data_IF_244121762313
#
_entry.id   IF_244121762313
#
_cell.length_a   1.000
_cell.length_b   1.000
_cell.length_c   1.000
_cell.angle_alpha   90.00
_cell.angle_beta   90.00
_cell.angle_gamma   90.00
#
_symmetry.space_group_name_H-M   'P 1'
#
loop_
_entity.id
_entity.type
_entity.pdbx_description
1 polymer ?
#
# COMPACT_ATOMS: atom_id res chain seq x y z
N UNK A 1 -32.47 -0.04 -6.31
CA UNK A 1 -32.27 1.69 -6.32
C UNK A 1 -30.52 1.70 -5.85
N UNK A 2 -29.78 1.99 -6.63
CA UNK A 2 -28.37 2.38 -7.04
C UNK A 2 -28.51 3.47 -5.97
N UNK A 3 -27.51 3.94 -4.52
CA UNK A 3 -27.47 4.65 -3.89
C UNK A 3 -26.46 5.52 -4.28
N UNK A 4 -27.00 6.58 -5.18
CA UNK A 4 -26.19 7.83 -5.83
C UNK A 4 -25.62 8.23 -4.12
N UNK A 5 -24.06 8.41 -4.84
CA UNK A 5 -23.15 8.99 -3.14
C UNK A 5 -22.72 10.45 -4.08
N UNK A 6 -22.90 11.30 -2.64
CA UNK A 6 -22.40 13.05 -3.37
C UNK A 6 -21.75 13.64 -2.13
N UNK A 7 -20.98 14.17 -2.68
CA UNK A 7 -19.42 15.21 -1.48
C UNK A 7 -20.39 16.20 -1.12
N UNK A 8 -21.32 16.88 -1.96
CA UNK A 8 -22.30 17.67 -1.35
C UNK A 8 -22.67 17.19 0.19
N UNK A 9 -22.88 15.87 0.24
CA UNK A 9 -23.68 15.31 1.62
C UNK A 9 -22.93 15.00 2.97
N UNK A 10 -21.46 14.98 2.54
CA UNK A 10 -20.59 14.94 3.57
C UNK A 10 -19.95 16.55 4.22
N UNK A 11 -20.33 16.18 5.58
CA UNK A 11 -20.02 17.16 6.19
C UNK A 11 -18.47 17.49 6.93
N UNK A 12 -17.65 16.38 6.84
CA UNK A 12 -16.48 16.41 7.06
C UNK A 12 -15.57 15.12 5.63
N UNK A 13 -14.90 16.28 4.97
CA UNK A 13 -13.72 15.18 4.22
C UNK A 13 -12.28 14.63 4.94
N UNK A 14 -11.79 13.71 5.18
CA UNK A 14 -10.41 13.09 5.42
C UNK A 14 -9.92 12.09 4.68
N UNK A 15 -8.40 12.87 4.20
CA UNK A 15 -7.89 12.13 3.62
C UNK A 15 -6.50 11.78 4.01
N UNK A 16 -6.32 10.71 4.07
CA UNK A 16 -4.41 9.99 3.87
C UNK A 16 -4.06 10.80 3.16
N UNK A 17 -2.33 11.01 3.45
CA UNK A 17 -1.48 11.76 2.77
C UNK A 17 -0.42 10.49 1.81
N UNK A 18 0.21 9.60 1.92
CA UNK A 18 1.41 8.77 1.40
C UNK A 18 0.39 7.96 0.39
N UNK A 19 0.44 8.12 -1.01
CA UNK A 19 -0.38 6.89 -1.80
C UNK A 19 -1.77 7.40 -2.08
N UNK A 20 -2.46 9.13 -1.30
CA UNK A 20 -3.57 9.16 -1.74
C UNK A 20 -3.46 10.58 -1.86
N UNK A 21 -3.18 11.52 -0.83
CA UNK A 21 -3.10 13.16 -1.72
C UNK A 21 -1.65 13.49 -2.46
N UNK A 22 -0.37 12.59 -1.78
CA UNK A 22 0.65 12.66 -2.35
C UNK A 22 0.84 11.33 -3.82
N UNK A 23 0.89 11.74 -4.98
CA UNK A 23 1.46 10.22 -5.64
C UNK A 23 2.79 10.22 -5.59
N UNK A 24 3.63 9.09 -5.28
CA UNK A 24 4.75 8.79 -5.74
C UNK A 24 5.49 8.46 -7.22
N UNK A 25 6.62 8.56 -7.60
CA UNK A 25 7.00 8.28 -8.80
C UNK A 25 7.21 6.89 -8.45
N UNK A 26 6.52 5.63 -8.88
CA UNK A 26 6.23 3.93 -8.07
C UNK A 26 8.24 3.83 -8.87
N UNK A 27 8.35 4.01 -9.99
CA UNK A 27 9.56 3.49 -10.24
C UNK A 27 10.87 4.19 -9.63
N UNK A 28 10.87 5.15 -9.17
CA UNK A 28 12.27 5.65 -8.77
C UNK A 28 11.68 5.32 -7.27
N UNK A 29 10.75 5.25 -6.34
CA UNK A 29 10.36 5.23 -5.16
C UNK A 29 10.68 4.05 -5.12
N UNK A 30 10.24 2.67 -5.58
CA UNK A 30 10.36 1.47 -5.68
C UNK A 30 11.92 1.01 -5.59
N UNK A 31 12.44 1.59 -6.40
CA UNK A 31 14.12 1.62 -6.15
C UNK A 31 15.14 1.80 -5.43
N UNK A 32 14.67 3.45 -4.71
CA UNK A 32 14.97 4.05 -3.39
C UNK A 32 14.57 3.07 -2.27
N UNK A 33 13.34 2.59 -2.30
CA UNK A 33 13.21 1.99 -1.03
C UNK A 33 14.07 0.18 -0.89
N UNK A 34 14.19 -0.26 -1.84
CA UNK A 34 15.09 -1.40 -1.90
C UNK A 34 16.11 -1.30 -2.26
N UNK A 35 16.99 -0.37 -2.50
CA UNK A 35 18.33 0.03 -2.50
C UNK A 35 18.79 0.19 -1.33
N UNK A 36 17.56 0.67 -0.57
CA UNK A 36 18.07 1.29 0.90
C UNK A 36 18.05 0.15 1.95
N UNK A 37 17.18 -0.59 1.80
CA UNK A 37 17.34 -1.77 2.18
C UNK A 37 18.54 -3.18 1.87
N UNK A 38 18.33 -3.26 0.53
CA UNK A 38 19.80 -4.23 0.11
C UNK A 38 21.25 -3.51 1.01
N UNK A 39 21.55 -1.99 0.70
CA UNK A 39 22.36 -1.79 1.65
C UNK A 39 22.27 -1.70 2.92
N UNK A 40 21.82 -1.68 3.49
CA UNK A 40 21.75 -2.39 5.20
C UNK A 40 22.30 -3.45 4.96
N UNK A 41 21.49 -4.27 4.78
CA UNK A 41 21.45 -5.99 4.32
C UNK A 41 23.12 -6.70 4.19
N UNK A 42 23.57 -5.68 3.48
CA UNK A 42 25.10 -5.85 2.95
C UNK A 42 25.76 -5.27 3.66
N UNK A 43 25.79 -3.69 4.20
CA UNK A 43 26.90 -3.43 4.74
C UNK A 43 26.49 -3.80 6.81
N UNK A 44 25.46 -4.43 7.15
CA UNK A 44 25.50 -4.44 8.17
C UNK A 44 25.20 -5.76 8.74
N UNK A 45 24.42 -6.47 7.67
CA UNK A 45 24.21 -7.90 8.33
C UNK A 45 25.10 -8.79 7.40
N UNK A 46 26.03 -8.39 6.22
CA UNK A 46 26.81 -9.73 5.58
C UNK A 46 26.43 -10.34 4.61
N UNK A 47 25.23 -9.76 4.07
CA UNK A 47 24.88 -10.20 2.89
C UNK A 47 25.68 -9.76 1.71
N UNK A 48 25.06 -10.54 0.61
CA UNK A 48 26.30 -10.51 -0.51
C UNK A 48 26.23 -9.15 -1.51
N UNK A 49 27.09 -8.56 -1.95
CA UNK A 49 26.83 -7.70 -2.78
C UNK A 49 26.26 -7.65 -3.95
N UNK A 50 25.66 -9.00 -4.44
CA UNK A 50 24.50 -9.29 -5.61
C UNK A 50 23.45 -8.59 -5.05
N UNK A 51 23.30 -8.62 -4.05
CA UNK A 51 22.23 -7.58 -4.12
C UNK A 51 21.66 -6.60 -4.31
N UNK A 52 22.34 -6.09 -4.72
CA UNK A 52 22.49 -4.70 -4.77
C UNK A 52 22.74 -4.16 -6.65
N UNK A 53 22.66 -5.30 -7.40
CA UNK A 53 22.87 -5.65 -8.77
C UNK A 53 21.50 -6.06 -9.11
N UNK A 54 20.82 -4.77 -9.97
CA UNK A 54 19.46 -5.62 -10.13
C UNK A 54 18.94 -5.21 -12.13
N UNK A 55 18.55 -5.93 -12.59
CA UNK A 55 18.08 -5.51 -13.90
C UNK A 55 16.63 -4.97 -13.81
N UNK A 56 16.42 -4.26 -15.29
CA UNK A 56 14.98 -3.60 -15.44
C UNK A 56 13.79 -4.61 -15.28
N UNK A 57 14.30 -6.23 -15.63
CA UNK A 57 13.00 -6.98 -15.59
C UNK A 57 12.90 -7.54 -13.67
N UNK A 58 13.60 -7.25 -13.18
CA UNK A 58 13.49 -7.70 -11.80
C UNK A 58 12.40 -6.92 -11.00
N UNK A 59 12.36 -6.04 -11.64
CA UNK A 59 10.87 -4.84 -11.04
C UNK A 59 9.68 -5.15 -11.30
N UNK A 60 9.14 -6.03 -12.17
CA UNK A 60 7.80 -6.78 -12.32
C UNK A 60 7.19 -7.89 -11.33
N UNK A 61 8.55 -8.15 -10.09
CA UNK A 61 8.38 -8.86 -9.63
C UNK A 61 7.24 -8.15 -8.45
N UNK A 62 7.60 -6.86 -8.15
CA UNK A 62 7.53 -6.15 -6.96
C UNK A 62 5.50 -5.62 -7.12
N UNK A 63 4.84 -6.75 -6.66
CA UNK A 63 3.19 -6.77 -7.08
C UNK A 63 2.54 -6.83 -5.29
N UNK A 64 1.41 -5.70 -5.29
CA UNK A 64 1.07 -5.72 -4.54
C UNK A 64 0.03 -6.15 -3.75
N UNK A 65 -0.06 -7.49 -2.55
CA UNK A 65 -1.04 -8.30 -2.41
C UNK A 65 -0.18 -9.55 -2.32
N UNK A 66 1.23 -9.28 -2.25
CA UNK A 66 1.71 -10.82 -1.83
C UNK A 66 1.90 -11.11 -1.04
N UNK A 67 1.85 -12.42 -0.82
CA UNK A 67 2.57 -12.89 0.72
C UNK A 67 3.47 -13.33 0.68
N UNK A 68 4.51 -13.37 1.33
CA UNK A 68 5.79 -14.25 1.80
C UNK A 68 5.62 -15.31 3.12
N UNK A 69 5.52 -16.40 2.86
CA UNK A 69 5.70 -17.27 4.02
C UNK A 69 7.03 -17.79 4.01
N UNK A 70 7.16 -16.97 5.34
CA UNK A 70 8.78 -17.12 5.81
C UNK A 70 9.09 -18.56 6.70
N UNK A 71 8.32 -19.49 6.82
CA UNK A 71 8.54 -20.63 7.10
C UNK A 71 9.28 -21.13 6.25
N UNK A 72 8.59 -21.66 4.79
CA UNK A 72 8.72 -21.85 3.57
C UNK A 72 9.55 -21.04 2.35
N UNK A 73 9.86 -20.01 2.61
CA UNK A 73 10.61 -19.25 1.68
C UNK A 73 9.88 -19.29 0.34
N UNK A 74 8.78 -19.25 0.45
CA UNK A 74 7.70 -19.18 -0.51
C UNK A 74 7.28 -17.90 -0.77
N UNK A 75 6.94 -17.46 -1.87
CA UNK A 75 6.19 -16.24 -2.25
C UNK A 75 4.77 -16.04 -2.88
N UNK A 76 3.73 -15.70 -2.78
CA UNK A 76 2.21 -16.60 -3.17
C UNK A 76 1.55 -15.49 -3.20
N UNK A 77 0.69 -15.57 -4.49
CA UNK A 77 -0.31 -14.70 -4.33
C UNK A 77 -2.27 -15.83 -3.96
N UNK A 78 -2.80 -15.06 -3.59
CA UNK A 78 -3.83 -15.62 -2.98
C UNK A 78 -5.26 -15.12 -3.62
N UNK A 79 -5.95 -16.02 -3.71
CA UNK A 79 -7.56 -15.71 -4.25
C UNK A 79 -8.41 -15.50 -2.53
N UNK A 80 -9.70 -15.34 -3.01
CA UNK A 80 -10.10 -15.14 -2.15
C UNK A 80 -10.81 -15.39 -0.84
N UNK A 81 -10.57 -17.11 -1.22
CA UNK A 81 -10.73 -18.30 -0.82
C UNK A 81 -9.73 -18.59 0.30
N UNK A 82 -8.37 -17.93 -0.22
CA UNK A 82 -7.15 -18.74 0.71
C UNK A 82 -6.19 -18.95 -0.19
N UNK A 83 -6.86 -19.61 -1.51
CA UNK A 83 -6.12 -20.83 -2.60
C UNK A 83 -4.98 -19.94 -3.11
N UNK A 84 -4.06 -20.78 -2.79
CA UNK A 84 -2.27 -20.45 -3.69
C UNK A 84 -3.09 -20.49 -5.06
N UNK A 85 -2.87 -19.47 -5.70
CA UNK A 85 -3.84 -18.91 -7.09
C UNK A 85 -2.82 -20.19 -8.13
N UNK A 86 -3.12 -20.72 -9.25
CA UNK A 86 -2.31 -21.10 -10.19
C UNK A 86 -2.33 -20.84 -11.80
N UNK A 87 -1.79 -21.04 -13.05
CA UNK A 87 -1.85 -20.78 -13.90
C UNK A 87 -2.69 -22.37 -14.75
N UNK A 88 -3.21 -22.37 -15.30
CA UNK A 88 -3.47 -23.73 -16.36
C UNK A 88 -3.22 -23.14 -17.82
N UNK A 89 -2.34 -24.38 -18.18
CA UNK A 89 -1.46 -24.30 -19.05
C UNK A 89 -2.22 -24.24 -20.17
N UNK A 90 -2.48 -23.07 -21.21
CA UNK A 90 -2.55 -23.85 -23.20
C UNK A 90 -1.97 -22.86 -23.64
N UNK A 91 -0.58 -22.53 -24.80
CA UNK A 91 -0.64 -21.64 -25.77
C UNK A 91 -1.97 -21.33 -26.78
N UNK A 92 -1.95 -20.23 -26.77
CA UNK A 92 -2.82 -20.01 -27.96
C UNK A 92 -3.04 -20.95 -28.76
N UNK A 93 -4.35 -21.25 -29.24
CA UNK A 93 -4.92 -22.14 -30.59
C UNK A 93 -4.62 -21.07 -31.60
N UNK A 94 -3.96 -22.14 -32.62
CA UNK A 94 -3.19 -21.37 -33.79
C UNK A 94 -4.56 -20.16 -34.71
N UNK A 95 -6.09 -21.09 -34.48
CA UNK A 95 -7.19 -20.28 -35.05
C UNK A 95 -7.27 -18.75 -34.24
N UNK A 96 -7.33 -18.55 -33.41
CA UNK A 96 -7.24 -17.82 -32.39
C UNK A 96 -5.93 -16.17 -33.15
N UNK A 97 -5.40 -16.87 -33.24
CA UNK A 97 -4.08 -15.87 -33.77
C UNK A 97 -4.28 -15.25 -34.88
N UNK A 98 -5.12 -16.17 -36.10
CA UNK A 98 -5.66 -15.42 -37.30
C UNK A 98 -6.68 -14.00 -36.90
N UNK A 99 -7.84 -13.94 -35.75
CA UNK A 99 -9.02 -13.01 -35.36
C UNK A 99 -7.91 -11.96 -34.58
N UNK A 100 -7.25 -12.27 -33.91
CA UNK A 100 -6.12 -11.75 -33.55
C UNK A 100 -5.25 -10.29 -34.68
N UNK A 101 -5.05 -10.64 -35.61
CA UNK A 101 -4.52 -9.63 -36.42
C UNK A 101 -5.43 -8.41 -37.03
N UNK A 102 -6.56 -8.68 -37.00
CA UNK A 102 -7.78 -7.62 -37.65
C UNK A 102 -7.72 -6.88 -36.20
N UNK A 103 -7.47 -6.81 -35.29
CA UNK A 103 -7.56 -5.52 -34.29
C UNK A 103 -6.24 -4.70 -33.68
N UNK A 104 -6.41 -3.44 -34.14
CA UNK A 104 -5.64 -2.55 -34.33
C UNK A 104 -5.09 -2.31 -33.17
N UNK A 105 -4.17 -2.68 -32.47
CA UNK A 105 -3.02 -1.76 -31.23
C UNK A 105 -3.90 -1.63 -29.94
N UNK A 106 -2.35 -2.30 -29.07
CA UNK A 106 -2.18 -1.92 -27.53
C UNK A 106 -2.93 -2.50 -26.43
N UNK A 107 -4.61 -3.04 -26.67
CA UNK A 107 -5.02 -3.78 -25.92
C UNK A 107 -4.96 -5.17 -25.73
N UNK A 108 -4.77 -5.98 -26.82
CA UNK A 108 -4.16 -7.13 -26.91
C UNK A 108 -3.31 -7.75 -26.15
N UNK A 109 -1.92 -7.12 -26.51
CA UNK A 109 -0.87 -7.51 -25.58
C UNK A 109 -0.82 -7.62 -24.36
N UNK A 110 -1.88 -6.97 -23.38
CA UNK A 110 -1.67 -6.81 -22.20
C UNK A 110 -3.13 -7.95 -21.60
N UNK A 111 -3.91 -8.66 -22.54
CA UNK A 111 -4.50 -10.08 -22.11
C UNK A 111 -3.80 -11.08 -22.47
N UNK A 112 -3.01 -11.27 -22.93
CA UNK A 112 -2.03 -12.63 -22.69
C UNK A 112 -1.04 -12.53 -22.36
N UNK A 113 -0.58 -12.66 -21.16
CA UNK A 113 0.99 -13.55 -20.72
C UNK A 113 0.99 -12.61 -18.96
N UNK A 114 0.46 -13.51 -18.00
CA UNK A 114 0.80 -13.44 -16.61
C UNK A 114 0.77 -14.61 -15.95
N UNK A 115 1.87 -15.43 -15.57
CA UNK A 115 1.84 -17.08 -15.74
C UNK A 115 2.47 -17.20 -14.24
N UNK A 116 3.26 -16.13 -13.21
CA UNK A 116 3.35 -16.46 -11.86
C UNK A 116 2.64 -16.13 -10.64
N UNK A 117 2.05 -17.59 -9.96
CA UNK A 117 1.04 -17.34 -8.92
C UNK A 117 1.92 -17.79 -7.38
N UNK A 118 2.66 -18.49 -7.54
CA UNK A 118 3.90 -18.81 -6.28
C UNK A 118 5.12 -19.09 -6.87
N UNK A 119 6.29 -18.46 -5.91
CA UNK A 119 7.62 -18.65 -6.21
C UNK A 119 8.09 -19.13 -5.12
N UNK A 120 9.36 -19.85 -4.92
CA UNK A 120 10.48 -20.16 -3.94
C UNK A 120 11.89 -19.12 -3.95
N UNK A 121 11.75 -18.54 -3.22
CA UNK A 121 12.70 -17.16 -3.92
C UNK A 121 12.40 -16.79 -5.25
N UNK A 122 13.22 -16.14 -5.85
CA UNK A 122 12.42 -15.58 -7.19
C UNK A 122 12.06 -16.47 -8.53
N UNK A 123 12.24 -18.07 -7.83
CA UNK A 123 12.07 -18.95 -8.70
C UNK A 123 10.87 -19.43 -8.77
N UNK A 124 9.80 -19.89 -9.98
CA UNK A 124 8.45 -20.42 -10.10
C UNK A 124 8.47 -21.56 -9.76
N UNK A 125 7.94 -21.65 -9.10
CA UNK A 125 7.10 -23.17 -8.56
C UNK A 125 6.60 -23.81 -9.45
N UNK A 126 6.69 -25.25 -9.58
CA UNK A 126 6.01 -25.70 -10.71
C UNK A 126 4.57 -26.56 -9.90
N UNK A 127 3.41 -26.90 -10.30
CA UNK A 127 2.72 -27.70 -10.19
C UNK A 127 2.78 -28.58 -9.27
N UNK A 128 3.22 -29.47 -9.45
CA UNK A 128 4.03 -30.74 -8.64
C UNK A 128 4.62 -30.57 -7.16
N UNK A 129 5.60 -28.96 -7.18
CA UNK A 129 5.64 -27.97 -6.09
C UNK A 129 4.99 -27.41 -5.29
N UNK A 130 3.79 -26.71 -5.95
CA UNK A 130 2.67 -26.32 -5.22
C UNK A 130 1.85 -27.40 -4.12
N UNK A 131 1.29 -28.43 -5.20
CA UNK A 131 0.80 -29.53 -4.45
C UNK A 131 1.46 -30.30 -3.23
N UNK A 132 2.76 -29.92 -3.49
CA UNK A 132 4.05 -30.37 -2.53
C UNK A 132 3.82 -29.81 -1.17
N UNK A 133 3.61 -28.22 -1.73
CA UNK A 133 3.65 -27.45 -0.60
C UNK A 133 2.24 -27.28 0.51
N UNK A 134 1.72 -27.13 -0.66
CA UNK A 134 -0.07 -26.59 0.14
C UNK A 134 -0.88 -27.70 -0.20
N UNK A 135 -0.78 -29.03 -0.60
CA UNK A 135 -1.89 -30.14 -0.39
C UNK A 135 -2.72 -29.64 -1.69
N UNK A 136 -3.21 -30.80 -1.84
CA UNK A 136 -4.47 -31.18 -3.33
C UNK A 136 -5.23 -29.88 -3.39
N UNK A 137 -5.71 -29.35 -2.40
CA UNK A 137 -6.34 -28.15 -2.70
C UNK A 137 -5.86 -26.85 -2.11
N UNK A 138 -4.41 -26.84 -2.40
CA UNK A 138 -3.90 -25.33 -2.29
C UNK A 138 -3.88 -24.34 -1.81
N UNK A 139 -4.34 -25.35 -0.46
CA UNK A 139 -5.24 -23.67 0.90
C UNK A 139 -3.58 -23.92 1.44
N UNK A 140 -3.76 -22.16 1.12
CA UNK A 140 -2.35 -21.80 2.79
C UNK A 140 -3.31 -21.53 3.38
N UNK A 141 -2.64 -22.42 4.74
CA UNK A 141 -2.53 -22.90 6.15
C UNK A 141 -2.95 -21.89 6.99
N UNK A 142 -1.91 -20.59 6.55
CA UNK A 142 -2.06 -19.38 7.51
C UNK A 142 -3.66 -18.36 6.88
N UNK A 143 -4.24 -18.66 5.78
CA UNK A 143 -5.47 -17.79 5.43
C UNK A 143 -6.09 -17.28 6.42
N UNK A 144 -6.62 -18.16 7.07
CA UNK A 144 -7.88 -17.51 8.23
C UNK A 144 -7.06 -17.08 9.54
N UNK A 145 -5.73 -16.78 9.84
CA UNK A 145 -5.22 -16.16 10.32
C UNK A 145 -5.00 -14.73 9.25
N UNK A 146 -4.30 -14.73 8.37
CA UNK A 146 -4.23 -13.32 7.60
C UNK A 146 -5.76 -12.63 7.61
N UNK A 147 -7.01 -13.46 7.64
CA UNK A 147 -7.81 -12.28 7.67
C UNK A 147 -8.50 -11.73 9.01
N UNK A 148 -7.68 -12.39 9.93
CA UNK A 148 -7.95 -11.88 11.46
C UNK A 148 -7.20 -10.56 11.96
N UNK A 149 -6.19 -10.89 11.56
CA UNK A 149 -4.95 -10.37 11.98
C UNK A 149 -3.99 -9.95 10.44
N UNK A 150 -4.79 -8.12 10.21
CA UNK A 150 -3.90 -7.98 9.37
C UNK A 150 -2.30 -7.53 9.43
N UNK A 151 -1.77 -8.07 8.27
CA UNK A 151 -0.70 -8.01 7.88
C UNK A 151 1.08 -8.44 8.90
N UNK A 152 1.11 -9.03 9.69
CA UNK A 152 2.06 -9.42 10.73
C UNK A 152 2.28 -10.52 11.61
N UNK A 153 2.78 -11.41 10.91
CA UNK A 153 2.97 -13.26 12.04
C UNK A 153 4.34 -13.16 11.83
N UNK A 154 5.06 -13.95 12.55
CA UNK A 154 6.73 -14.78 12.75
C UNK A 154 6.75 -15.53 11.46
N UNK A 155 5.69 -15.98 10.85
CA UNK A 155 5.07 -16.90 10.26
C UNK A 155 5.19 -16.30 8.61
N UNK A 156 4.73 -15.27 8.59
CA UNK A 156 4.52 -14.52 6.88
C UNK A 156 4.12 -13.00 6.80
N UNK A 157 4.31 -12.82 5.64
CA UNK A 157 4.00 -11.33 5.51
C UNK A 157 3.41 -11.20 4.62
N UNK A 158 2.66 -10.12 4.68
CA UNK A 158 1.24 -9.32 3.57
C UNK A 158 1.96 -8.39 3.11
N UNK A 159 2.60 -8.18 1.99
CA UNK A 159 2.64 -6.70 1.23
C UNK A 159 1.74 -5.85 0.68
N UNK A 160 1.02 -5.59 1.35
CA UNK A 160 -0.15 -4.36 1.05
C UNK A 160 0.38 -2.71 1.18
N UNK A 161 1.56 -2.14 1.13
CA UNK A 161 2.27 -0.84 1.30
C UNK A 161 2.73 -0.84 0.05
N UNK A 162 3.28 0.20 -0.49
CA UNK A 162 3.88 0.61 -1.39
C UNK A 162 5.47 0.76 -0.50
N UNK A 163 5.41 1.40 0.66
CA UNK A 163 6.97 1.46 1.37
C UNK A 163 7.58 0.60 1.62
N UNK A 164 7.44 -0.84 1.49
CA UNK A 164 7.52 -2.18 1.76
C UNK A 164 7.53 -3.50 0.81
N UNK A 165 6.77 -2.95 -0.27
CA UNK A 165 6.40 -3.56 -1.18
C UNK A 165 8.02 -4.18 -2.46
N UNK A 166 9.05 -3.43 -2.43
CA UNK A 166 10.20 -3.85 -3.13
C UNK A 166 10.84 -4.49 -2.40
N UNK A 167 10.47 -4.76 -0.92
CA UNK A 167 10.78 -5.95 -0.18
C UNK A 167 10.61 -6.93 -0.30
N UNK A 168 9.34 -7.91 -0.80
CA UNK A 168 8.96 -8.93 -1.60
C UNK A 168 9.69 -9.43 -2.20
N UNK A 169 10.81 -8.60 -3.46
CA UNK A 169 11.92 -9.31 -4.58
C UNK A 169 12.95 -9.03 -3.57
N UNK A 170 13.14 -8.45 -2.22
CA UNK A 170 14.67 -8.39 -1.44
C UNK A 170 14.67 -9.68 -1.06
N UNK A 171 12.99 -9.94 -0.52
CA UNK A 171 13.27 -11.34 0.13
C UNK A 171 13.36 -12.45 -0.66
N UNK A 172 12.55 -12.79 -1.81
CA UNK A 172 12.89 -13.48 -2.66
C UNK A 172 14.12 -14.37 -2.92
N UNK A 173 14.97 -12.64 -3.24
CA UNK A 173 16.61 -12.82 -3.53
C UNK A 173 17.37 -13.18 -2.53
N UNK A 174 17.05 -13.22 -1.11
CA UNK A 174 17.91 -13.63 0.21
C UNK A 174 17.46 -15.05 -0.16
N UNK A 175 16.43 -15.61 0.06
CA UNK A 175 16.02 -16.95 -0.05
C UNK A 175 16.43 -17.62 -1.43
N UNK A 176 17.33 -16.99 -2.28
CA UNK A 176 17.84 -17.98 -3.59
C UNK A 176 19.37 -18.02 -3.16
N UNK A 177 19.78 -16.98 -2.29
CA UNK A 177 21.27 -16.82 -1.84
C UNK A 177 21.12 -17.75 -0.77
N UNK A 178 20.15 -17.97 0.19
CA UNK A 178 20.49 -18.74 1.60
C UNK A 178 20.64 -20.73 0.50
N UNK A 179 19.34 -20.59 -0.35
CA UNK A 179 19.55 -21.46 -1.15
C UNK A 179 20.93 -22.38 -1.75
N UNK A 180 21.31 -21.34 -2.50
CA UNK A 180 22.69 -21.76 -2.98
C UNK A 180 23.55 -21.79 -2.30
N UNK A 181 23.34 -21.32 -0.62
CA UNK A 181 24.68 -21.58 0.51
C UNK A 181 24.07 -23.23 0.88
N UNK A 182 23.19 -23.61 0.46
CA UNK A 182 22.63 -25.34 0.54
C UNK A 182 22.57 -25.18 2.32
N UNK A 183 22.04 -23.61 2.89
CA UNK A 183 21.60 -24.15 4.27
C UNK A 183 19.84 -23.58 3.95
N UNK A 184 19.06 -24.41 4.96
CA UNK A 184 17.58 -24.24 4.84
C UNK A 184 17.32 -22.74 5.36
N UNK A 185 16.32 -22.64 4.23
CA UNK A 185 15.58 -21.39 4.50
C UNK A 185 14.34 -21.30 5.98
N UNK A 186 14.57 -20.38 6.54
CA UNK A 186 13.95 -20.18 8.19
C UNK A 186 13.42 -19.09 7.56
N UNK A 187 12.46 -18.27 9.11
CA UNK A 187 12.31 -17.08 9.45
C UNK A 187 13.12 -16.63 9.70
N UNK A 188 14.85 -16.73 10.17
CA UNK A 188 15.39 -16.02 10.71
C UNK A 188 15.85 -14.51 9.64
N UNK A 189 15.45 -15.31 8.53
CA UNK A 189 16.03 -14.14 7.70
C UNK A 189 15.46 -12.64 7.60
N UNK A 190 14.54 -12.81 8.35
CA UNK A 190 13.14 -11.74 8.24
C UNK A 190 13.59 -10.79 9.70
N UNK A 191 14.24 -11.38 10.33
CA UNK A 191 14.58 -10.17 11.57
C UNK A 191 15.34 -9.30 10.63
N UNK A 192 16.41 -9.50 10.29
CA UNK A 192 17.43 -8.78 9.15
C UNK A 192 16.35 -7.42 8.05
N UNK A 193 15.77 -8.54 7.75
CA UNK A 193 14.46 -7.22 7.13
C UNK A 193 13.81 -6.43 7.74
N UNK A 194 13.41 -6.73 8.99
CA UNK A 194 12.22 -6.14 9.94
C UNK A 194 13.71 -4.67 10.35
N UNK A 195 14.73 -5.09 10.44
CA UNK A 195 15.96 -4.68 11.18
C UNK A 195 15.87 -3.35 9.62
N UNK A 196 16.21 -3.39 8.85
CA UNK A 196 16.68 -2.64 7.48
C UNK A 196 15.26 -1.71 7.09
N UNK A 197 13.97 -2.52 7.78
CA UNK A 197 13.02 -1.66 7.53
C UNK A 197 13.12 -0.31 8.71
N UNK A 198 13.29 -0.90 10.08
CA UNK A 198 13.36 -0.34 10.98
C UNK A 198 13.85 1.27 10.82
N UNK A 199 15.55 0.43 10.36
CA UNK A 199 16.77 1.47 10.26
C UNK A 199 16.31 2.65 8.95
N UNK A 200 15.24 2.38 7.90
CA UNK A 200 15.35 3.52 6.96
C UNK A 200 13.52 4.49 7.84
N UNK A 201 12.99 3.75 8.27
CA UNK A 201 11.34 4.66 8.85
C UNK A 201 11.31 4.30 10.32
N UNK A 202 12.57 4.65 11.49
CA UNK A 202 12.19 5.10 12.55
C UNK A 202 11.94 5.77 12.88
N UNK A 203 11.62 6.89 13.85
CA UNK A 203 10.43 7.81 14.36
C UNK A 203 11.76 8.97 14.06
N UNK A 204 12.95 8.78 14.29
CA UNK A 204 14.14 9.58 14.40
C UNK A 204 15.15 9.85 12.64
N UNK A 205 14.93 8.62 12.13
CA UNK A 205 15.56 8.58 10.53
C UNK A 205 15.47 9.98 9.82
N UNK A 206 14.14 10.34 9.69
CA UNK A 206 13.83 11.89 8.88
C UNK A 206 15.17 12.55 9.54
N UNK A 207 14.52 12.75 10.99
CA UNK A 207 15.36 14.12 11.75
C UNK A 207 16.91 14.22 11.32
N UNK A 208 16.93 13.03 12.07
CA UNK A 208 19.44 12.76 11.84
C UNK A 208 19.47 12.48 10.56
N UNK A 209 18.61 13.06 9.30
CA UNK A 209 19.05 12.12 7.93
C UNK A 209 19.96 11.07 7.76
N UNK A 210 19.19 9.56 8.60
CA UNK A 210 19.90 8.62 8.19
C UNK A 210 19.23 7.70 7.69
N UNK A 211 20.10 6.58 7.34
CA UNK A 211 19.52 5.68 6.23
C UNK A 211 19.92 6.34 4.69
N UNK A 212 19.26 5.92 3.71
CA UNK A 212 19.23 6.37 2.51
C UNK A 212 17.80 6.57 1.88
N UNK A 213 16.75 6.27 2.48
CA UNK A 213 15.64 6.84 1.88
C UNK A 213 15.13 8.37 2.16
N UNK A 214 15.09 8.84 3.17
CA UNK A 214 14.43 10.34 3.79
C UNK A 214 16.34 10.98 3.54
N UNK A 215 17.23 10.73 3.28
CA UNK A 215 18.36 11.67 2.72
C UNK A 215 18.06 12.41 1.02
N UNK A 216 17.80 11.02 0.33
CA UNK A 216 17.61 10.85 -1.13
C UNK A 216 16.28 11.97 -0.88
N UNK A 217 14.98 11.39 -0.64
CA UNK A 217 13.58 12.37 -1.05
C UNK A 217 14.17 13.79 -0.43
N UNK A 218 14.82 14.42 0.86
CA UNK A 218 14.86 15.31 0.74
C UNK A 218 15.72 16.46 -0.07
N UNK A 219 16.82 15.67 -0.61
CA UNK A 219 17.83 16.38 -1.41
C UNK A 219 16.73 16.58 -3.14
N UNK A 220 15.66 15.83 -3.36
CA UNK A 220 15.29 15.77 -4.48
C UNK A 220 13.97 15.18 -4.34
N UNK A 221 12.94 16.19 -3.39
CA UNK A 221 11.76 15.45 -3.31
C UNK A 221 11.10 15.21 -4.88
N UNK A 222 10.97 16.32 -6.24
CA UNK A 222 10.55 16.41 -7.40
C UNK A 222 11.07 14.87 -8.10
N UNK A 223 11.92 14.06 -7.68
CA UNK A 223 12.64 12.68 -8.07
C UNK A 223 11.12 11.73 -7.89
N UNK A 224 11.03 11.64 -6.97
CA UNK A 224 10.19 11.16 -5.81
C UNK A 224 8.48 11.12 -5.66
N UNK A 225 8.50 12.51 -5.49
CA UNK A 225 7.03 13.06 -5.09
C UNK A 225 6.49 13.57 -6.69
N UNK A 226 4.96 13.35 -6.70
CA UNK A 226 4.46 14.22 -7.84
C UNK A 226 3.20 15.38 -6.92
N UNK A 227 3.63 16.53 -7.52
CA UNK A 227 2.59 17.75 -7.11
C UNK A 227 1.65 17.33 -7.60
N UNK A 228 0.63 18.23 -6.59
CA UNK A 228 -0.75 18.14 -6.98
C UNK A 228 -0.99 19.11 -8.22
N UNK A 229 -2.09 18.64 -8.85
CA UNK A 229 -2.02 19.53 -10.34
C UNK A 229 -2.94 20.88 -9.59
N UNK A 230 -3.20 21.94 -10.15
CA UNK A 230 -4.25 23.33 -9.71
C UNK A 230 -5.37 23.12 -9.57
N UNK A 231 -5.69 22.15 -10.37
CA UNK A 231 -7.31 21.61 -10.11
C UNK A 231 -7.46 20.91 -8.66
N UNK A 232 -7.15 20.83 -8.36
CA UNK A 232 -6.70 19.73 -7.06
C UNK A 232 -6.72 20.67 -5.72
N UNK A 233 -5.79 21.84 -5.79
CA UNK A 233 -5.35 22.73 -5.02
C UNK A 233 -7.30 23.29 -4.83
N UNK A 234 -7.41 23.89 -6.07
CA UNK A 234 -8.42 24.51 -6.56
C UNK A 234 -9.78 23.97 -5.67
N UNK A 235 -9.81 22.56 -6.04
CA UNK A 235 -10.76 21.56 -5.50
C UNK A 235 -10.94 21.67 -3.82
N UNK A 236 -9.79 21.68 -3.43
CA UNK A 236 -9.59 21.64 -1.34
C UNK A 236 -9.90 23.00 -1.62
N UNK A 237 -9.92 24.08 -1.86
CA UNK A 237 -10.14 25.32 -1.62
C UNK A 237 -11.80 25.30 -2.00
N UNK A 238 -11.87 25.06 -2.56
CA UNK A 238 -13.66 24.68 -2.67
C UNK A 238 -14.51 24.37 -1.82
N UNK A 239 -14.20 23.22 -1.37
CA UNK A 239 -14.59 22.08 -0.19
C UNK A 239 -14.46 22.98 0.81
N UNK A 240 -13.30 23.73 1.38
CA UNK A 240 -13.29 24.80 2.27
C UNK A 240 -14.13 25.48 2.81
N UNK A 241 -14.03 26.39 1.30
CA UNK A 241 -15.05 27.09 1.02
C UNK A 241 -16.73 27.45 1.02
N UNK A 242 -16.77 26.01 0.62
CA UNK A 242 -18.41 25.27 0.79
C UNK A 242 -18.34 25.16 2.88
N UNK A 243 -17.86 25.58 3.43
CA UNK A 243 -17.96 24.90 4.70
C UNK A 243 -17.86 23.87 5.05
N UNK A 244 -17.39 23.00 4.33
CA UNK A 244 -17.07 21.47 4.60
C UNK A 244 -15.35 21.30 5.65
N UNK A 245 -15.57 20.43 6.48
CA UNK A 245 -14.33 19.82 7.73
C UNK A 245 -13.44 19.47 6.89
N UNK A 246 -12.43 19.66 6.52
CA UNK A 246 -11.12 19.27 5.66
C UNK A 246 -10.21 18.68 7.28
N UNK A 247 -9.93 17.54 6.52
CA UNK A 247 -9.06 16.44 7.81
C UNK A 247 -7.53 15.99 6.66
N UNK A 248 -6.10 15.51 7.39
CA UNK A 248 -5.06 15.51 6.94
C UNK A 248 -5.06 14.00 8.01
N UNK A 249 -5.14 12.86 7.72
CA UNK A 249 -4.88 11.99 8.73
C UNK A 249 -3.52 11.06 8.15
N UNK A 250 -2.66 11.56 8.49
CA UNK A 250 -1.18 10.24 7.31
C UNK A 250 -0.55 9.72 8.87
N UNK A 251 0.07 8.42 9.05
CA UNK A 251 0.67 7.60 10.11
C UNK A 251 2.43 8.10 9.54
N UNK A 252 2.41 9.18 9.15
CA UNK A 252 4.15 10.14 8.31
C UNK A 252 4.03 10.81 9.90
N UNK A 253 5.46 11.07 10.06
CA UNK A 253 5.65 11.86 11.26
C UNK A 253 5.81 13.64 10.58
N UNK A 254 5.63 14.29 11.33
CA UNK A 254 4.87 15.76 11.10
C UNK A 254 6.20 16.42 10.32
N UNK A 255 7.35 16.13 10.27
CA UNK A 255 8.61 16.72 9.64
C UNK A 255 8.23 16.11 8.47
N UNK A 256 8.51 15.12 7.84
CA UNK A 256 7.93 14.10 6.98
C UNK A 256 6.35 14.86 6.16
N UNK A 257 5.92 14.99 6.77
CA UNK A 257 4.34 15.68 6.32
C UNK A 257 4.78 16.57 6.12
N UNK A 258 5.48 17.42 6.62
CA UNK A 258 5.68 18.84 6.37
C UNK A 258 6.13 18.98 4.63
N UNK A 259 7.53 18.50 4.56
CA UNK A 259 8.69 18.22 4.05
C UNK A 259 7.47 17.46 2.25
N UNK A 260 6.61 16.54 2.40
CA UNK A 260 5.59 16.27 1.50
C UNK A 260 4.60 17.39 0.81
N UNK A 261 4.21 17.70 1.95
CA UNK A 261 2.82 18.67 1.42
C UNK A 261 3.02 20.26 1.32
N UNK A 262 3.84 20.67 1.68
CA UNK A 262 4.93 21.82 1.23
C UNK A 262 5.17 21.95 -0.39
N UNK A 263 6.00 20.72 -1.03
CA UNK A 263 6.42 19.81 -2.30
C UNK A 263 4.86 19.80 -2.99
N UNK A 264 4.01 19.01 -2.81
CA UNK A 264 3.14 18.81 -3.36
C UNK A 264 2.19 19.59 -3.73
N UNK A 265 1.46 20.66 -2.88
CA UNK A 265 0.12 21.51 -2.59
C UNK A 265 0.92 23.01 -2.23
N UNK A 266 1.83 23.07 -1.53
CA UNK A 266 2.40 24.40 -1.38
C UNK A 266 2.96 24.67 -0.24
N UNK A 267 3.53 26.35 0.08
CA UNK A 267 4.40 26.53 1.64
C UNK A 267 3.09 26.75 3.00
N UNK A 268 1.78 26.85 2.07
CA UNK A 268 0.53 27.45 2.85
C UNK A 268 -0.44 26.57 3.34
N UNK A 269 -0.09 24.85 2.76
CA UNK A 269 -1.03 23.51 2.91
C UNK A 269 -1.65 23.49 3.96
N UNK A 270 -1.12 24.17 5.30
CA UNK A 270 -1.64 24.01 6.48
C UNK A 270 -3.10 25.04 6.30
N UNK A 271 -3.26 25.61 5.41
CA UNK A 271 -4.36 26.73 6.08
C UNK A 271 -5.56 25.67 4.68
N UNK A 272 -5.39 24.53 3.76
CA UNK A 272 -6.49 23.88 3.52
C UNK A 272 -6.88 22.90 3.80
N UNK A 273 -6.27 22.75 5.81
CA UNK A 273 -7.06 21.60 6.28
C UNK A 273 -7.34 22.21 7.47
N UNK A 274 -8.43 21.99 8.43
CA UNK A 274 -8.92 22.05 9.71
C UNK A 274 -8.39 21.06 10.88
N UNK A 275 -8.08 20.14 10.11
CA UNK A 275 -7.39 19.30 11.32
C UNK A 275 -6.48 18.71 10.78
N UNK A 276 -5.31 18.56 11.10
CA UNK A 276 -3.92 17.74 10.82
C UNK A 276 -3.68 16.64 12.06
N UNK A 277 -3.61 15.44 11.54
CA UNK A 277 -3.06 14.45 12.34
C UNK A 277 -2.22 13.60 11.95
N UNK A 278 -0.55 13.84 12.23
CA UNK A 278 0.30 13.23 11.95
C UNK A 278 0.49 11.82 12.83
N UNK A 279 1.50 11.22 12.28
CA UNK A 279 2.01 9.73 13.04
C UNK A 279 0.58 9.11 13.99
N UNK A 280 -0.48 9.25 13.38
CA UNK A 280 -1.51 8.21 13.52
C UNK A 280 -1.76 6.85 14.16
N UNK A 281 -0.67 6.19 13.26
CA UNK A 281 -0.41 4.48 13.10
C UNK A 281 -1.16 3.67 13.04
N UNK A 282 -2.04 3.87 11.78
CA UNK A 282 -3.55 3.24 11.50
C UNK A 282 -3.12 1.67 11.58
N UNK A 283 -3.69 0.93 11.82
CA UNK A 283 -5.81 1.19 12.16
C UNK A 283 -5.69 1.81 13.52
N UNK A 284 -4.58 1.55 14.32
CA UNK A 284 -4.68 1.54 15.61
C UNK A 284 -5.48 3.02 16.07
N UNK A 285 -5.02 3.93 15.22
CA UNK A 285 -6.26 5.49 15.31
C UNK A 285 -7.52 5.46 15.63
N UNK A 286 -8.35 3.94 14.83
CA UNK A 286 -9.62 3.76 14.56
C UNK A 286 -9.87 2.56 15.54
N UNK A 287 -9.42 1.92 16.03
CA UNK A 287 -9.34 0.67 16.90
C UNK A 287 -9.51 0.44 18.21
N UNK A 288 -8.42 1.94 18.88
CA UNK A 288 -7.67 2.15 20.09
C UNK A 288 -8.69 3.64 20.93
N UNK A 289 -8.56 3.63 22.54
CA UNK A 289 -8.99 4.00 23.03
C UNK A 289 -8.62 4.61 23.73
N UNK A 290 -8.90 6.42 24.12
CA UNK A 290 -8.12 6.74 24.37
C UNK A 290 -7.23 6.69 25.72
N UNK A 291 -7.59 6.23 26.54
CA UNK A 291 -6.13 5.86 27.34
C UNK A 291 -4.35 4.82 27.00
N UNK A 292 -5.11 4.46 25.94
CA UNK A 292 -3.96 3.79 24.71
C UNK A 292 -3.17 4.25 23.93
N UNK A 293 -4.32 5.47 23.57
CA UNK A 293 -3.38 6.32 22.27
C UNK A 293 -3.67 8.09 22.87
N UNK A 294 -3.71 8.65 23.48
CA UNK A 294 -3.97 10.04 23.53
C UNK A 294 -3.26 10.79 22.74
N UNK A 295 -3.71 12.11 22.55
CA UNK A 295 -3.67 12.78 21.02
C UNK A 295 -2.49 13.91 21.90
N UNK A 296 -1.25 14.64 20.71
CA UNK A 296 -0.32 14.86 21.52
C UNK A 296 -0.56 16.41 20.94
N UNK A 297 0.47 17.69 21.39
CA UNK A 297 0.80 18.73 20.41
C UNK A 297 2.31 18.59 20.48
N UNK A 298 2.30 19.25 19.39
CA UNK A 298 3.70 19.43 18.66
C UNK A 298 3.90 20.62 18.69
N UNK A 299 5.48 21.08 19.01
CA UNK A 299 6.22 22.21 19.24
C UNK A 299 7.88 21.64 18.23
N UNK A 300 7.71 22.50 17.11
CA UNK A 300 8.95 22.05 16.01
C UNK A 300 8.71 21.03 15.58
N UNK A 301 7.70 19.98 15.67
CA UNK A 301 7.61 19.09 14.69
C UNK A 301 8.17 18.09 15.83
N UNK A 302 8.37 18.31 17.39
CA UNK A 302 8.71 17.47 18.70
C UNK A 302 7.55 17.18 19.60
N UNK A 303 6.65 16.07 19.52
CA UNK A 303 5.90 15.37 20.46
C UNK A 303 5.76 16.10 21.63
N UNK A 304 4.98 16.71 22.39
CA UNK A 304 5.16 16.80 24.29
C UNK A 304 4.76 15.91 24.43
N UNK A 305 5.67 15.64 25.55
CA UNK A 305 5.35 14.41 26.40
C UNK A 305 3.95 13.49 27.13
N UNK A 306 3.80 15.09 27.33
CA UNK A 306 1.79 14.82 28.08
C UNK A 306 0.78 14.52 26.55
N UNK A 307 -0.02 13.64 27.45
CA UNK A 307 -1.17 13.66 26.28
C UNK A 307 -2.45 14.42 26.64
N UNK A 308 -3.01 14.90 25.40
CA UNK A 308 -4.21 15.55 25.77
C UNK A 308 -5.21 15.04 26.14
N UNK A 309 -6.14 15.44 27.17
CA UNK A 309 -7.21 14.42 27.90
C UNK A 309 -9.00 14.76 26.86
N UNK A 310 -9.03 15.47 26.14
CA UNK A 310 -9.66 15.90 25.12
C UNK A 310 -8.86 16.48 23.87
N UNK A 311 -9.94 16.49 22.46
CA UNK A 311 -9.26 17.83 21.31
C UNK A 311 -10.66 18.43 21.17
N UNK A 312 -10.41 19.74 21.79
CA UNK A 312 -11.48 20.97 21.93
C UNK A 312 -11.05 22.02 20.52
N UNK A 313 -9.90 22.07 19.72
CA UNK A 313 -10.36 23.04 18.87
C UNK A 313 -9.82 22.44 17.65
N UNK A 314 -9.52 22.80 16.62
CA UNK A 314 -8.77 22.38 15.14
C UNK A 314 -7.37 22.90 15.43
N UNK A 315 -6.43 22.32 14.61
CA UNK A 315 -5.34 22.35 14.87
C UNK A 315 -4.04 21.24 14.26
N UNK A 316 -3.06 21.28 14.05
CA UNK A 316 -2.07 19.99 13.96
C UNK A 316 -1.86 19.01 15.43
N UNK A 317 -1.74 17.76 15.56
CA UNK A 317 -1.78 17.21 16.41
C UNK A 317 -0.80 15.80 15.88
N UNK A 318 -0.73 15.13 17.32
CA UNK A 318 0.44 13.79 16.82
C UNK A 318 -0.51 12.61 17.29
N UNK A 319 -0.48 11.34 16.86
CA UNK A 319 -1.08 10.60 17.69
C UNK A 319 -2.49 10.43 17.25
N UNK A 320 -3.12 10.04 18.43
CA UNK A 320 -4.20 10.74 18.77
C UNK A 320 -5.50 9.00 18.48
N UNK A 321 -6.96 9.44 18.86
CA UNK A 321 -7.80 7.97 18.44
C UNK A 321 -9.32 8.68 17.92
N UNK A 322 -9.83 7.96 17.66
CA UNK A 322 -11.20 8.15 16.92
C UNK A 322 -12.15 8.89 17.76
N UNK A 323 -12.49 8.52 19.47
CA UNK A 323 -13.05 9.07 19.91
C UNK A 323 -13.25 10.17 19.62
N UNK A 324 -12.06 10.52 20.27
CA UNK A 324 -11.79 12.59 20.74
C UNK A 324 -11.71 13.19 19.37
N UNK A 325 -11.24 12.75 18.26
CA UNK A 325 -11.46 13.23 16.80
C UNK A 325 -13.08 13.24 16.73
N UNK A 326 -13.85 12.68 17.09
CA UNK A 326 -15.27 12.26 16.48
C UNK A 326 -15.97 13.44 17.37
N UNK A 327 -15.58 13.63 18.17
CA UNK A 327 -16.11 14.65 19.52
C UNK A 327 -16.01 16.03 18.61
N UNK A 328 -14.56 16.38 18.56
CA UNK A 328 -13.98 17.54 17.73
C UNK A 328 -14.76 17.87 16.59
N UNK A 329 -15.00 17.11 15.96
CA UNK A 329 -15.93 17.00 14.51
C UNK A 329 -17.81 17.26 15.24
N UNK A 330 -18.05 16.91 16.37
CA UNK A 330 -19.12 17.24 16.44
C UNK A 330 -19.57 18.34 16.52
N UNK A 331 -18.21 19.09 17.56
CA UNK A 331 -18.70 20.77 17.86
C UNK A 331 -18.50 21.37 16.36
N UNK A 332 -17.61 21.16 15.90
CA UNK A 332 -17.05 21.87 14.69
C UNK A 332 -18.44 21.44 13.74
N UNK A 333 -19.37 20.74 13.65
CA UNK A 333 -20.57 20.87 12.48
C UNK A 333 -21.93 20.87 12.97
N UNK A 334 -21.80 21.23 14.48
CA UNK A 334 -23.05 21.24 14.83
C UNK A 334 -23.78 19.84 14.82
N UNK A 335 -23.05 19.02 14.68
CA UNK A 335 -24.56 17.50 14.09
C UNK A 335 -23.81 16.55 15.16
N UNK A 336 -24.77 15.52 15.67
CA UNK A 336 -24.24 14.63 16.45
C UNK A 336 -23.89 13.40 15.80
N UNK A 337 -24.05 13.11 14.12
CA UNK A 337 -23.71 12.32 13.55
C UNK A 337 -23.19 12.88 12.12
N UNK A 338 -22.04 13.30 12.11
CA UNK A 338 -21.18 14.21 11.28
C UNK A 338 -21.31 13.42 9.61
N UNK A 339 -21.87 13.14 8.59
CA UNK A 339 -21.36 12.45 7.32
C UNK A 339 -20.04 12.59 7.17
N UNK A 340 -19.17 11.32 7.28
CA UNK A 340 -18.32 11.38 6.38
C UNK A 340 -17.79 10.22 5.66
N UNK A 341 -16.70 11.43 4.71
CA UNK A 341 -16.47 9.96 3.65
C UNK A 341 -14.46 9.84 3.79
N UNK A 342 -14.15 8.10 3.71
CA UNK A 342 -12.89 8.85 3.25
C UNK A 342 -12.25 7.70 2.16
N UNK A 343 -11.08 8.32 1.30
CA UNK A 343 -11.05 8.07 0.34
C UNK A 343 -9.70 7.98 0.25
N UNK A 344 -9.41 6.65 -1.04
CA UNK A 344 -8.25 5.64 -0.79
C UNK A 344 -8.00 4.88 -2.84
N UNK A 345 -6.77 5.17 -3.05
CA UNK A 345 -5.70 4.74 -4.45
C UNK A 345 -5.99 3.64 -4.33
N UNK A 346 -6.19 2.89 -5.69
CA UNK A 346 -6.68 1.81 -6.14
C UNK A 346 -4.92 0.99 -7.01
N UNK A 347 -4.27 0.12 -7.01
CA UNK A 347 -3.22 -0.06 -7.67
C UNK A 347 -2.90 -0.59 -8.88
N UNK A 348 -1.93 -0.44 -9.43
CA UNK A 348 -1.75 -0.82 -10.84
C UNK A 348 -1.47 -2.41 -11.46
N UNK A 349 -1.45 -3.10 -12.58
CA UNK A 349 -1.12 -4.20 -12.98
C UNK A 349 0.23 -4.70 -12.90
N UNK A 350 0.71 -5.62 -13.22
CA UNK A 350 2.04 -6.45 -13.25
C UNK A 350 1.60 -7.46 -14.31
N UNK A 351 3.06 -7.36 -15.08
CA UNK A 351 2.74 -8.72 -16.28
C UNK A 351 3.50 -10.16 -15.61
N UNK A 352 3.71 -10.22 -14.71
CA UNK A 352 4.05 -11.26 -13.74
C UNK A 352 3.32 -11.76 -12.88
N UNK A 353 2.15 -11.14 -12.55
CA UNK A 353 1.46 -11.45 -10.86
C UNK A 353 0.20 -11.43 -11.70
N UNK A 354 0.00 -10.25 -12.25
CA UNK A 354 -1.38 -9.95 -13.00
C UNK A 354 -2.06 -9.15 -12.45
N UNK A 355 -3.32 -9.19 -12.67
CA UNK A 355 -4.48 -8.15 -12.24
C UNK A 355 -4.81 -8.07 -10.36
N UNK A 356 -4.88 -6.90 -9.93
CA UNK A 356 -4.68 -6.69 -8.45
C UNK A 356 -6.40 -7.30 -8.02
N UNK A 357 -6.94 -6.67 -9.17
CA UNK A 357 -8.13 -7.26 -8.68
C UNK A 357 -8.88 -8.78 -8.62
N UNK A 358 -8.54 -9.27 -9.62
CA UNK A 358 -9.16 -10.56 -10.55
C UNK A 358 -8.15 -11.12 -11.35
N UNK A 359 -8.26 -12.88 -10.82
CA UNK A 359 -7.78 -13.63 -11.07
C UNK A 359 -8.25 -14.40 -12.33
N UNK A 360 -8.01 -15.33 -13.77
CA UNK A 360 -8.61 -16.04 -14.67
C UNK A 360 -7.96 -17.56 -14.31
N UNK A 361 -8.60 -18.40 -14.42
CA UNK A 361 -8.51 -19.75 -14.31
C UNK A 361 -9.54 -20.66 -14.99
N UNK A 362 -8.81 -21.52 -15.52
CA UNK A 362 -9.51 -22.70 -16.35
C UNK A 362 -9.80 -24.06 -15.50
N UNK A 363 -11.08 -24.45 -15.58
CA UNK A 363 -11.48 -25.38 -14.86
C UNK A 363 -10.93 -26.90 -15.70
N UNK A 364 -10.87 -28.30 -15.13
CA UNK A 364 -10.54 -29.08 -15.52
C UNK A 364 -11.07 -29.95 -16.47
N UNK A 365 -11.80 -29.35 -17.17
CA UNK A 365 -12.87 -29.67 -17.92
C UNK A 365 -12.45 -28.47 -19.21
N UNK A 366 -12.44 -29.15 -20.26
CA UNK A 366 -11.36 -28.05 -21.39
C UNK A 366 -12.41 -26.54 -21.83
N UNK A 367 -13.10 -26.75 -21.36
CA UNK A 367 -14.19 -25.40 -21.88
C UNK A 367 -14.53 -24.09 -20.86
N UNK A 368 -14.32 -24.15 -19.68
CA UNK A 368 -15.05 -23.62 -19.07
C UNK A 368 -13.38 -22.32 -18.68
N UNK A 369 -13.58 -20.81 -18.79
CA UNK A 369 -12.50 -19.84 -18.51
C UNK A 369 -13.55 -19.31 -17.23
N UNK A 370 -12.97 -19.34 -15.71
CA UNK A 370 -13.89 -18.95 -14.57
C UNK A 370 -12.85 -17.40 -13.89
N UNK A 371 -13.28 -17.07 -13.73
CA UNK A 371 -13.18 -15.68 -12.72
C UNK A 371 -13.07 -15.91 -11.32
N UNK A 372 -12.18 -15.26 -10.41
CA UNK A 372 -11.66 -15.30 -8.97
C UNK A 372 -11.59 -14.13 -8.62
N UNK A 373 -12.42 -13.06 -7.88
CA UNK A 373 -11.83 -12.49 -6.88
C UNK A 373 -10.17 -12.70 -6.19
N UNK A 374 -9.25 -11.80 -6.27
CA UNK A 374 -8.37 -11.98 -5.32
C UNK A 374 -8.50 -11.37 -3.65
N UNK A 375 -8.08 -11.93 -3.17
CA UNK A 375 -8.04 -11.43 -1.53
C UNK A 375 -7.70 -9.98 -1.17
N UNK A 376 -7.13 -9.09 -2.36
CA UNK A 376 -7.10 -7.60 -2.35
C UNK A 376 -8.57 -7.08 -2.75
N UNK A 377 -9.10 -7.36 -3.68
CA UNK A 377 -10.51 -7.22 -4.26
C UNK A 377 -11.64 -7.11 -3.50
N UNK A 378 -11.91 -8.60 -2.90
CA UNK A 378 -12.20 -8.88 -1.65
C UNK A 378 -12.43 -7.73 -0.43
N UNK A 379 -11.62 -7.04 0.19
CA UNK A 379 -11.11 -6.59 1.25
C UNK A 379 -11.51 -5.23 0.77
N UNK A 380 -11.38 -4.35 -0.80
CA UNK A 380 -11.98 -2.98 -1.00
C UNK A 380 -13.53 -3.31 -1.39
N UNK A 381 -14.19 -4.05 -1.77
CA UNK A 381 -15.45 -4.42 -1.75
C UNK A 381 -16.05 -4.10 0.04
N UNK A 382 -15.47 -5.04 1.14
CA UNK A 382 -15.86 -5.33 2.19
C UNK A 382 -15.71 -3.87 3.14
N UNK A 383 -14.37 -3.00 2.68
CA UNK A 383 -14.36 -2.16 3.69
C UNK A 383 -14.12 -0.78 3.35
N UNK A 384 -14.76 -0.78 1.75
CA UNK A 384 -14.31 0.77 1.10
C UNK A 384 -15.87 0.92 0.23
N UNK A 385 -16.43 2.19 1.16
CA UNK A 385 -17.73 2.62 0.61
C UNK A 385 -17.65 3.16 -0.88
N UNK A 386 -16.09 3.83 -1.09
CA UNK A 386 -15.90 4.04 -2.48
C UNK A 386 -14.16 3.85 -2.87
N UNK A 387 -14.03 3.28 -4.01
CA UNK A 387 -12.19 3.35 -4.54
C UNK A 387 -12.37 4.29 -5.64
N UNK A 388 -11.44 5.57 -5.82
CA UNK A 388 -11.08 6.25 -6.38
C UNK A 388 -9.91 5.95 -7.33
N UNK A 389 -9.64 5.74 -8.63
CA UNK A 389 -8.15 5.76 -9.17
C UNK A 389 -7.26 7.01 -8.66
N UNK A 390 -7.46 8.29 -8.51
CA UNK A 390 -6.67 8.88 -7.54
C UNK A 390 -7.47 10.07 -7.19
N UNK A 391 -7.29 11.51 -6.56
CA UNK A 391 -7.82 12.44 -6.07
C UNK A 391 -7.85 13.16 -7.43
N UNK A 392 -7.30 13.43 -8.58
CA UNK A 392 -7.18 14.15 -9.45
C UNK A 392 -8.14 13.16 -10.03
N UNK A 393 -8.82 12.32 -10.56
CA UNK A 393 -10.08 11.76 -11.23
C UNK A 393 -11.52 12.41 -10.54
N UNK A 394 -11.31 13.05 -9.30
CA UNK A 394 -12.31 13.60 -8.87
C UNK A 394 -12.57 15.37 -8.98
N UNK A 395 -11.04 16.05 -8.58
CA UNK A 395 -10.95 16.94 -8.48
C UNK A 395 -11.49 17.86 -9.87
N UNK A 396 -12.04 17.42 -10.34
CA UNK A 396 -12.65 17.95 -12.16
C UNK A 396 -14.11 17.64 -11.64
N UNK A 397 -14.77 16.62 -10.85
CA UNK A 397 -16.12 16.82 -11.24
C UNK A 397 -16.60 17.75 -10.00
N UNK A 398 -17.58 18.37 -10.53
CA UNK A 398 -18.73 19.20 -9.41
C UNK A 398 -19.42 18.53 -8.40
N UNK A 399 -19.00 19.40 -7.31
CA UNK A 399 -19.50 18.54 -5.61
C UNK A 399 -20.62 17.98 -5.59
N UNK A 400 -21.49 18.30 -6.93
CA UNK A 400 -22.73 18.17 -6.95
C UNK A 400 -23.06 16.27 -6.99
N UNK A 401 -22.10 15.82 -7.77
CA UNK A 401 -22.58 14.43 -8.25
C UNK A 401 -21.22 13.54 -8.58
N UNK A 402 -20.90 12.37 -7.74
CA UNK A 402 -19.95 11.58 -8.18
C UNK A 402 -21.01 10.04 -8.67
#
# INVERSE_FOLDING_TARGET
MSEYFSLSDCDVIGFDLDHTLCRYHLKETSRLIYESFARFLVEHKGYDKDLLNLTPATWDFCFKGLVVDLEDGNIVKLAEDGTVLRYGLSAPKPELAIVLSDIKSKLIKSFILCLIRATHGTTDLSTEEILKFYGPNREWKHFNSLNTSFTRSAKYYFYDNYFDLPGALLCGRVVDMIHKRGSEVNSDFWKDMLAAIDHNYNTSAFKEDAGTYFPSVKRDPGRYLQPCSESVKTWLHSMKNAGKVLLLITSSHSDYCRLICEHILGKDFEELFDVIITNALKPGFFSLVPQQRPFKTLVNDVEESEGLPSLDKPGWYSQGNWPHLHELLKTMTGKVEPKKQGMKSPSAMSNQWGSYFVDIYKGDGEHEEGQRLTWCCHCIHKYSTMAIPSVEHIAGVCLYRI
#
